data_IF_571609384842
#
_entry.id   IF_571609384842
#
_cell.length_a   1.000
_cell.length_b   1.000
_cell.length_c   1.000
_cell.angle_alpha   90.00
_cell.angle_beta   90.00
_cell.angle_gamma   90.00
#
_symmetry.space_group_name_H-M   'P 1'
#
loop_
_entity.id
_entity.type
_entity.pdbx_description
1 polymer ?
#
# COMPACT_ATOMS: atom_id res chain seq x y z
N UNK A 1 -4.84 -11.25 10.43
CA UNK A 1 -4.56 -10.50 9.38
C UNK A 1 -5.84 -10.26 8.58
N UNK A 2 -5.65 -9.00 7.64
CA UNK A 2 -7.47 -9.23 7.08
C UNK A 2 -6.92 -9.42 5.32
N UNK A 3 -7.45 -10.12 4.22
CA UNK A 3 -6.48 -9.63 2.85
C UNK A 3 -7.72 -9.37 1.92
N UNK A 4 -7.82 -8.58 1.46
CA UNK A 4 -8.56 -8.23 0.22
C UNK A 4 -8.60 -9.06 -1.01
N UNK A 5 -9.60 -10.13 -1.10
CA UNK A 5 -9.85 -10.96 -2.05
C UNK A 5 -10.76 -10.37 -3.10
N UNK A 6 -10.09 -9.69 -3.99
CA UNK A 6 -10.56 -8.95 -5.03
C UNK A 6 -11.69 -9.81 -6.06
N UNK A 7 -10.72 -10.96 -6.12
CA UNK A 7 -11.48 -11.50 -7.18
C UNK A 7 -12.42 -12.53 -6.94
N UNK A 8 -12.94 -12.55 -5.07
CA UNK A 8 -13.80 -13.40 -4.83
C UNK A 8 -14.47 -12.44 -3.61
N UNK A 9 -14.75 -10.93 -4.13
CA UNK A 9 -15.20 -9.96 -3.89
C UNK A 9 -15.97 -10.07 -1.82
N UNK A 10 -14.30 -10.49 -1.23
CA UNK A 10 -14.30 -10.42 0.22
C UNK A 10 -13.00 -10.36 0.82
N UNK A 11 -12.91 -9.90 2.05
CA UNK A 11 -11.76 -9.92 3.07
C UNK A 11 -11.89 -11.22 3.50
N UNK A 12 -10.84 -11.53 3.68
CA UNK A 12 -10.29 -13.29 4.31
C UNK A 12 -9.46 -12.74 5.66
N UNK A 13 -9.99 -12.93 6.71
CA UNK A 13 -10.16 -13.20 8.12
C UNK A 13 -8.44 -14.28 8.22
N UNK A 14 -7.21 -14.53 8.48
CA UNK A 14 -6.51 -15.23 8.87
C UNK A 14 -6.17 -14.83 10.42
N UNK A 15 -6.08 -16.09 11.22
CA UNK A 15 -5.45 -16.23 12.22
C UNK A 15 -4.07 -16.37 12.48
N UNK A 16 -3.03 -15.65 12.53
CA UNK A 16 -1.62 -16.03 12.06
C UNK A 16 -1.54 -16.77 13.11
N UNK A 17 -1.71 -17.30 14.17
CA UNK A 17 -1.25 -18.15 15.14
C UNK A 17 -1.68 -19.79 15.00
N UNK A 18 -2.90 -19.29 14.10
CA UNK A 18 -3.21 -21.15 14.10
C UNK A 18 -2.84 -21.32 12.19
N UNK A 19 -2.49 -20.61 11.46
CA UNK A 19 -2.04 -19.97 10.03
C UNK A 19 -3.60 -20.97 9.16
N UNK A 20 -4.63 -20.45 9.92
CA UNK A 20 -6.13 -20.79 9.27
C UNK A 20 -6.56 -19.44 9.17
N UNK A 21 -7.49 -19.96 7.85
CA UNK A 21 -8.63 -18.39 7.62
C UNK A 21 -9.72 -19.26 8.29
N UNK A 22 -10.37 -18.25 9.47
CA UNK A 22 -10.99 -18.47 10.73
C UNK A 22 -12.51 -17.35 10.59
N UNK A 23 -12.39 -16.38 9.33
CA UNK A 23 -13.64 -15.85 8.75
C UNK A 23 -13.68 -15.22 7.59
N UNK A 24 -14.71 -14.67 6.35
CA UNK A 24 -14.45 -14.11 5.38
C UNK A 24 -15.71 -13.26 5.02
N UNK A 25 -15.44 -12.03 5.23
CA UNK A 25 -16.79 -11.37 5.09
C UNK A 25 -16.90 -10.87 3.42
N UNK A 26 -18.27 -11.22 3.12
CA UNK A 26 -18.57 -11.60 1.43
C UNK A 26 -19.57 -10.55 1.03
N UNK A 27 -20.14 -10.18 -0.37
CA UNK A 27 -20.86 -9.65 -0.38
C UNK A 27 -20.09 -7.75 -0.51
N UNK A 28 -18.77 -7.56 -1.07
CA UNK A 28 -18.21 -6.81 -0.98
C UNK A 28 -18.19 -6.86 -2.41
N UNK A 29 -17.20 -5.39 -3.27
CA UNK A 29 -17.77 -4.92 -4.26
C UNK A 29 -16.16 -4.54 -4.63
N UNK A 30 -14.76 -5.73 -5.15
CA UNK A 30 -14.01 -5.80 -5.49
C UNK A 30 -13.23 -4.92 -4.14
N UNK A 31 -12.90 -5.53 -3.10
CA UNK A 31 -12.09 -4.80 -2.19
C UNK A 31 -10.61 -4.50 -2.26
N UNK A 32 -10.48 -3.42 -2.66
CA UNK A 32 -8.78 -2.96 -2.87
C UNK A 32 -8.24 -2.74 -1.68
N UNK A 33 -8.94 -1.61 -0.69
CA UNK A 33 -8.21 -1.14 0.68
C UNK A 33 -8.94 -1.51 1.80
N UNK A 34 -7.91 -1.92 2.49
CA UNK A 34 -8.17 -2.06 4.40
C UNK A 34 -7.68 -1.27 5.30
N UNK A 35 -7.83 -0.90 6.33
CA UNK A 35 -7.32 -0.27 7.47
C UNK A 35 -7.98 -0.80 8.91
N UNK A 36 -7.10 -1.39 9.77
CA UNK A 36 -7.54 -1.93 11.24
C UNK A 36 -7.35 -0.17 12.09
N UNK A 37 -8.38 0.10 13.05
CA UNK A 37 -8.34 1.53 13.53
C UNK A 37 -8.69 0.66 14.72
N UNK A 38 -7.43 0.62 15.45
CA UNK A 38 -7.01 0.01 17.29
C UNK A 38 -7.96 0.79 17.94
N UNK A 39 -7.76 2.01 18.30
CA UNK A 39 -8.55 2.60 19.03
C UNK A 39 -9.89 2.79 18.90
N UNK A 40 -10.80 2.30 17.82
CA UNK A 40 -12.24 2.05 17.85
C UNK A 40 -12.88 1.00 17.73
N UNK A 41 -11.47 0.16 17.51
CA UNK A 41 -12.01 -1.60 17.27
C UNK A 41 -12.63 -1.81 16.19
N UNK A 42 -11.91 -0.97 14.82
CA UNK A 42 -13.13 -0.89 13.43
C UNK A 42 -11.61 -1.34 12.47
N UNK A 43 -12.72 -1.98 11.27
CA UNK A 43 -11.82 -2.14 10.69
C UNK A 43 -12.65 -1.29 8.98
N UNK A 44 -11.86 -0.36 8.33
CA UNK A 44 -12.53 0.37 7.26
C UNK A 44 -11.99 -0.46 6.18
N UNK A 45 -12.91 -0.68 4.71
CA UNK A 45 -12.75 -1.55 3.35
C UNK A 45 -13.17 -0.54 2.55
N UNK A 46 -12.24 -0.54 1.64
CA UNK A 46 -12.38 0.23 0.34
C UNK A 46 -12.68 -0.31 -0.64
N UNK A 47 -13.68 -0.28 -1.07
CA UNK A 47 -14.42 -1.09 -2.54
C UNK A 47 -13.82 -0.39 -3.81
N UNK A 48 -13.63 -0.66 -4.77
CA UNK A 48 -13.23 -0.15 -6.14
C UNK A 48 -14.80 -0.33 -6.85
N UNK A 49 -15.47 -1.16 -7.10
CA UNK A 49 -16.97 -0.62 -7.27
C UNK A 49 -17.89 -0.11 -6.30
N UNK A 50 -18.06 1.03 -7.48
CA UNK A 50 -19.03 2.07 -7.07
C UNK A 50 -18.50 2.81 -6.11
N UNK A 51 -17.00 2.70 -5.43
CA UNK A 51 -16.48 3.87 -4.46
C UNK A 51 -17.27 3.50 -2.81
N UNK A 52 -17.81 2.51 -3.09
CA UNK A 52 -18.27 1.89 -1.12
C UNK A 52 -17.06 1.48 -0.31
N UNK A 53 -17.27 2.48 0.65
CA UNK A 53 -16.41 2.39 1.77
C UNK A 53 -17.26 1.62 2.65
N UNK A 54 -16.95 0.49 3.58
CA UNK A 54 -17.35 -0.07 4.52
C UNK A 54 -16.70 -0.21 6.08
N UNK A 55 -17.78 -0.05 7.09
CA UNK A 55 -17.07 0.10 8.32
C UNK A 55 -17.76 -0.77 9.19
N UNK A 56 -17.10 -1.89 9.52
CA UNK A 56 -17.13 -2.86 10.34
C UNK A 56 -16.76 -2.48 11.67
N UNK A 57 -17.02 -3.28 12.70
CA UNK A 57 -16.76 -3.62 13.89
C UNK A 57 -15.96 -5.01 14.04
N UNK A 58 -14.95 -4.72 14.94
CA UNK A 58 -13.66 -5.69 14.07
C UNK A 58 -13.31 -7.36 14.54
N UNK A 59 -14.56 -7.33 16.27
CA UNK A 59 -14.46 -8.58 16.56
C UNK A 59 -15.66 -9.50 16.36
N UNK A 60 -16.36 -8.60 15.98
CA UNK A 60 -17.91 -9.58 15.01
C UNK A 60 -18.08 -9.55 13.69
N UNK A 61 -17.13 -8.43 13.08
CA UNK A 61 -17.47 -8.15 11.65
C UNK A 61 -18.92 -7.64 11.07
N UNK A 62 -19.33 -7.18 12.07
CA UNK A 62 -20.51 -6.52 11.81
C UNK A 62 -20.65 -5.50 11.02
N UNK A 63 -21.29 -5.05 9.97
CA UNK A 63 -21.30 -3.61 9.55
C UNK A 63 -22.03 -2.77 10.66
N UNK A 64 -21.18 -2.04 10.47
CA UNK A 64 -21.95 -0.70 11.32
C UNK A 64 -21.77 0.45 10.42
N UNK A 65 -21.45 1.19 9.37
CA UNK A 65 -21.55 2.12 8.68
C UNK A 65 -21.13 2.19 7.41
N UNK A 66 -21.14 2.72 6.58
CA UNK A 66 -21.04 2.97 5.18
C UNK A 66 -21.04 4.28 4.62
N UNK A 67 -19.92 4.98 3.75
CA UNK A 67 -19.75 6.05 2.82
C UNK A 67 -19.92 5.93 1.34
N UNK A 68 -19.95 6.93 0.87
CA UNK A 68 -19.44 6.21 -0.71
C UNK A 68 -18.49 7.89 -1.74
N UNK A 69 -18.03 6.92 -1.96
CA UNK A 69 -16.91 8.25 -2.76
C UNK A 69 -16.87 8.16 -4.08
N UNK A 70 -18.01 7.56 -4.59
CA UNK A 70 -18.76 7.52 -5.75
C UNK A 70 -17.92 7.05 -7.15
N UNK A 71 -16.29 6.47 -6.94
CA UNK A 71 -15.59 6.18 -8.18
C UNK A 71 -14.72 5.32 -6.97
N UNK A 72 -14.12 4.67 -7.60
CA UNK A 72 -13.13 3.74 -7.33
C UNK A 72 -11.92 4.03 -6.46
N UNK A 73 -12.68 3.54 -4.95
CA UNK A 73 -11.99 3.00 -3.89
C UNK A 73 -10.85 2.29 -3.29
N UNK A 74 -9.84 2.98 -3.04
CA UNK A 74 -8.22 1.79 -3.11
C UNK A 74 -7.45 2.51 -1.88
N UNK A 75 -6.52 2.60 -2.23
CA UNK A 75 -5.65 2.68 -1.18
C UNK A 75 -5.89 3.32 0.69
N UNK A 76 -5.97 2.88 1.80
CA UNK A 76 -6.04 3.21 2.66
C UNK A 76 -5.02 3.70 3.70
N UNK A 77 -5.36 5.04 4.33
CA UNK A 77 -3.86 5.05 5.27
C UNK A 77 -4.43 5.41 6.57
N UNK A 78 -4.35 5.15 7.62
CA UNK A 78 -4.69 5.93 8.73
C UNK A 78 -3.70 6.47 9.90
N UNK A 79 -3.48 7.59 9.85
CA UNK A 79 -3.21 8.57 10.41
C UNK A 79 -3.48 8.64 12.18
N UNK A 80 -2.89 8.28 12.58
CA UNK A 80 -3.23 7.99 14.06
C UNK A 80 -3.20 8.83 15.11
N UNK A 81 -2.52 9.89 14.72
CA UNK A 81 -1.91 11.29 15.16
C UNK A 81 -3.69 12.80 15.56
N UNK A 82 -4.03 12.38 13.92
CA UNK A 82 -4.80 13.25 14.02
C UNK A 82 -6.25 12.76 14.10
N UNK A 83 -6.20 11.49 13.90
CA UNK A 83 -7.63 9.91 13.76
C UNK A 83 -8.34 10.64 12.17
N UNK A 84 -7.45 10.91 11.72
CA UNK A 84 -7.61 10.91 10.20
C UNK A 84 -7.90 9.47 9.30
N UNK A 85 -9.23 8.64 8.32
CA UNK A 85 -8.48 8.21 7.49
C UNK A 85 -7.72 8.79 5.85
N UNK A 86 -6.83 8.45 5.31
CA UNK A 86 -6.92 8.89 3.94
C UNK A 86 -7.09 8.08 2.90
N UNK A 87 -7.91 8.00 2.04
CA UNK A 87 -8.13 7.02 0.96
C UNK A 87 -7.81 7.71 -0.04
N UNK A 88 -7.25 6.35 -1.19
CA UNK A 88 -7.35 7.38 -2.83
C UNK A 88 -8.20 6.49 -3.52
N UNK A 89 -9.06 7.73 -4.24
CA UNK A 89 -10.04 7.30 -4.55
C UNK A 89 -10.21 7.73 -6.44
N UNK A 90 -11.37 7.43 -7.25
CA UNK A 90 -11.68 8.25 -8.69
C UNK A 90 -10.21 8.09 -9.93
N UNK A 91 -10.91 9.30 -10.59
CA UNK A 91 -10.48 9.51 -11.46
C UNK A 91 -8.86 10.73 -10.92
N UNK A 92 -9.09 11.15 -9.70
CA UNK A 92 -7.51 11.87 -8.58
C UNK A 92 -8.26 12.66 -7.68
N UNK A 93 -7.94 11.89 -6.30
CA UNK A 93 -8.46 12.41 -5.19
C UNK A 93 -7.84 11.65 -3.80
N UNK A 94 -7.36 12.07 -3.11
CA UNK A 94 -7.48 11.47 -1.65
C UNK A 94 -8.49 12.40 -0.33
N UNK A 95 -9.30 11.66 -0.45
CA UNK A 95 -10.66 11.47 0.47
C UNK A 95 -9.81 11.63 2.10
N UNK A 96 -10.47 12.52 2.54
CA UNK A 96 -10.09 12.93 4.29
C UNK A 96 -11.32 12.59 4.81
N UNK A 97 -11.24 11.47 5.84
CA UNK A 97 -12.66 10.80 6.29
C UNK A 97 -12.15 10.88 8.03
N UNK A 98 -12.84 11.49 8.38
CA UNK A 98 -12.78 11.29 10.16
C UNK A 98 -12.93 9.65 11.08
N UNK A 99 -12.19 9.47 11.43
CA UNK A 99 -12.29 7.70 11.59
C UNK A 99 -13.43 7.51 12.56
N UNK A 100 -14.06 8.33 13.91
CA UNK A 100 -14.90 8.13 14.49
C UNK A 100 -16.29 7.95 14.50
N UNK A 101 -16.46 8.57 12.51
CA UNK A 101 -18.19 9.02 12.73
C UNK A 101 -18.25 8.36 11.08
N UNK A 102 -16.81 8.40 10.25
CA UNK A 102 -17.05 7.91 8.65
C UNK A 102 -17.18 9.20 8.01
N UNK A 103 -17.50 10.54 8.50
CA UNK A 103 -17.46 11.74 7.37
C UNK A 103 -16.59 12.10 6.55
N UNK A 104 -16.93 11.77 5.10
CA UNK A 104 -15.72 13.09 4.71
C UNK A 104 -15.66 14.18 5.12
N UNK A 105 -14.43 15.01 5.46
CA UNK A 105 -14.01 16.55 5.73
C UNK A 105 -13.04 17.03 4.73
N UNK A 106 -12.87 15.83 3.47
CA UNK A 106 -11.98 16.78 2.85
C UNK A 106 -11.67 15.92 2.00
N UNK A 107 -11.31 16.79 0.42
CA UNK A 107 -10.47 15.89 -0.68
C UNK A 107 -9.33 16.64 -1.13
N UNK A 108 -8.43 16.04 -1.43
CA UNK A 108 -7.24 16.78 -1.86
C UNK A 108 -7.15 16.19 -3.36
N UNK A 109 -7.46 17.28 -4.35
CA UNK A 109 -7.13 16.74 -5.57
C UNK A 109 -5.86 16.24 -6.23
N UNK A 110 -6.14 15.29 -7.03
CA UNK A 110 -4.49 14.79 -7.93
C UNK A 110 -5.01 15.24 -9.31
N UNK A 111 -3.78 14.75 -10.14
CA UNK A 111 -4.23 14.78 -11.86
C UNK A 111 -4.43 13.44 -12.21
N UNK A 112 -4.58 12.38 -12.06
CA UNK A 112 -5.04 11.07 -12.21
C UNK A 112 -5.21 10.70 -10.77
N UNK A 113 -5.72 9.02 -10.88
CA UNK A 113 -5.67 8.04 -10.32
C UNK A 113 -5.00 7.66 -9.30
N UNK A 114 -5.20 7.90 -7.56
CA UNK A 114 -3.92 7.53 -6.61
C UNK A 114 -3.69 5.85 -6.71
N UNK A 115 -2.04 6.04 -6.77
CA UNK A 115 -1.92 4.46 -5.88
C UNK A 115 -1.49 4.44 -4.73
N UNK A 116 -0.71 3.57 -4.64
CA UNK A 116 0.11 3.13 -3.21
C UNK A 116 0.64 5.00 -2.56
N UNK A 117 0.38 5.05 -1.62
CA UNK A 117 1.03 6.62 -0.90
C UNK A 117 1.33 6.09 0.57
N UNK A 118 2.09 7.21 1.28
CA UNK A 118 2.59 7.25 2.29
C UNK A 118 2.91 8.56 2.77
N UNK A 119 2.19 8.19 4.25
CA UNK A 119 2.07 9.42 5.03
C UNK A 119 3.44 9.85 6.10
N UNK A 120 4.28 10.80 6.10
CA UNK A 120 5.29 10.50 6.94
C UNK A 120 4.81 10.66 8.62
N UNK A 121 4.93 10.49 9.61
CA UNK A 121 4.90 9.92 11.07
C UNK A 121 5.21 11.16 11.46
N UNK A 122 6.52 12.19 11.11
CA UNK A 122 7.27 13.42 12.26
C UNK A 122 6.78 14.30 11.02
N UNK A 123 6.38 14.40 9.88
CA UNK A 123 5.84 15.59 9.21
C UNK A 123 4.22 15.43 8.47
N UNK A 124 3.91 16.51 7.67
CA UNK A 124 3.13 17.11 7.39
C UNK A 124 2.71 16.42 5.79
N UNK A 125 3.91 15.90 5.46
CA UNK A 125 3.82 15.69 4.05
C UNK A 125 2.50 14.04 3.84
N UNK A 126 2.43 13.83 2.58
CA UNK A 126 1.99 12.52 2.09
C UNK A 126 2.88 12.35 0.69
N UNK A 127 3.16 11.56 0.05
CA UNK A 127 4.18 10.87 -0.91
C UNK A 127 2.42 10.28 -1.62
N UNK A 128 2.17 10.44 -2.77
CA UNK A 128 1.60 9.42 -3.52
C UNK A 128 1.72 9.37 -4.86
N UNK A 129 1.73 8.01 -5.01
CA UNK A 129 1.77 7.76 -6.85
C UNK A 129 1.15 8.34 -7.73
N UNK A 130 0.94 8.42 -8.55
CA UNK A 130 0.53 9.05 -9.61
C UNK A 130 0.22 8.66 -11.29
N UNK A 131 0.77 7.24 -11.77
CA UNK A 131 1.07 6.65 -12.43
C UNK A 131 0.36 7.37 -13.75
N UNK A 132 -0.52 7.14 -14.26
CA UNK A 132 -0.87 8.06 -15.76
C UNK A 132 -0.45 9.73 -15.59
N UNK A 133 0.03 10.09 -14.47
CA UNK A 133 0.80 11.17 -14.38
C UNK A 133 2.14 11.26 -14.27
N UNK A 134 2.50 10.22 -14.34
CA UNK A 134 4.07 9.79 -14.65
C UNK A 134 4.49 10.38 -13.18
N UNK A 135 4.31 10.52 -12.04
CA UNK A 135 5.10 11.55 -11.14
C UNK A 135 4.30 11.17 -9.98
N UNK A 136 5.33 11.24 -8.83
CA UNK A 136 5.09 11.45 -7.25
C UNK A 136 4.57 12.87 -6.73
N UNK A 137 3.16 12.72 -6.35
CA UNK A 137 2.65 14.34 -5.73
C UNK A 137 3.38 14.05 -4.38
N UNK A 138 3.51 15.43 -4.03
CA UNK A 138 3.89 15.65 -2.75
C UNK A 138 2.88 16.51 -2.36
N UNK A 139 1.93 16.05 -0.69
CA UNK A 139 0.96 16.71 -0.61
C UNK A 139 1.36 17.49 1.10
N UNK A 140 0.74 18.64 1.19
CA UNK A 140 0.74 19.58 2.34
C UNK A 140 -0.21 18.75 3.12
N UNK A 141 -0.29 18.05 4.25
CA UNK A 141 -1.91 18.20 4.94
C UNK A 141 -2.34 18.91 5.35
N UNK A 142 -1.65 19.93 5.59
CA UNK A 142 -2.40 20.90 6.48
C UNK A 142 -2.79 21.78 6.01
N UNK A 143 -1.94 22.26 4.61
CA UNK A 143 -2.66 23.10 3.72
C UNK A 143 -3.91 22.55 2.74
N UNK A 144 -3.57 20.95 2.73
CA UNK A 144 -4.67 19.97 1.95
C UNK A 144 -4.32 20.51 0.39
N UNK A 145 -3.43 20.62 -0.14
CA UNK A 145 -2.98 20.47 -1.59
C UNK A 145 -1.81 19.78 -2.00
N UNK A 146 -1.36 19.73 -3.14
CA UNK A 146 -0.40 19.81 -3.94
C UNK A 146 0.75 20.58 -3.97
N UNK A 147 2.17 20.40 -3.23
CA UNK A 147 2.94 21.06 -3.02
C UNK A 147 4.63 21.50 -3.84
N UNK A 148 3.93 19.81 -4.35
CA UNK A 148 5.31 19.34 -5.50
C UNK A 148 4.97 18.20 -6.43
N UNK A 149 5.73 18.10 -7.43
CA UNK A 149 5.02 17.02 -8.25
C UNK A 149 7.17 16.23 -8.62
N UNK A 150 7.20 15.01 -7.93
CA UNK A 150 8.48 14.50 -8.38
C UNK A 150 8.20 13.46 -9.76
N UNK A 151 9.67 13.72 -10.61
CA UNK A 151 9.62 12.73 -11.88
C UNK A 151 10.19 11.19 -11.08
N UNK A 152 10.25 9.89 -11.63
CA UNK A 152 10.77 8.84 -11.28
C UNK A 152 11.70 8.66 -12.21
N UNK A 153 12.50 9.43 -12.88
CA UNK A 153 13.02 10.17 -14.51
C UNK A 153 11.98 9.00 -15.59
N UNK A 154 12.77 7.85 -16.03
CA UNK A 154 12.37 7.46 -16.74
C UNK A 154 11.50 6.38 -16.80
N UNK A 155 11.73 5.84 -15.66
CA UNK A 155 10.81 4.69 -15.38
C UNK A 155 9.34 5.36 -15.16
N UNK A 156 8.30 4.67 -15.33
CA UNK A 156 7.04 4.95 -15.44
C UNK A 156 6.16 4.11 -14.87
N UNK A 157 4.94 4.01 -14.66
CA UNK A 157 3.88 2.92 -13.71
C UNK A 157 3.94 2.31 -12.80
N UNK A 158 4.43 3.91 -11.70
CA UNK A 158 5.08 3.55 -10.40
C UNK A 158 3.39 3.73 -9.54
N UNK A 159 3.57 2.17 -9.11
CA UNK A 159 2.38 1.77 -8.39
C UNK A 159 2.61 1.06 -6.41
N UNK A 160 3.82 0.49 -6.19
CA UNK A 160 4.11 0.65 -4.92
C UNK A 160 4.93 1.47 -4.30
N UNK A 161 4.79 2.02 -2.96
CA UNK A 161 5.90 2.85 -2.13
C UNK A 161 5.95 2.10 -1.14
N UNK A 162 7.42 2.55 -0.16
CA UNK A 162 7.28 2.71 1.02
C UNK A 162 8.38 4.15 1.45
N UNK A 163 8.22 3.99 2.60
CA UNK A 163 9.26 5.33 3.03
C UNK A 163 9.91 5.18 4.22
N UNK A 164 11.41 5.19 4.15
CA UNK A 164 12.43 5.40 5.13
C UNK A 164 12.20 6.85 5.39
N UNK A 165 11.53 7.32 6.63
CA UNK A 165 11.38 8.78 7.16
C UNK A 165 13.02 9.06 7.76
N UNK A 166 13.44 8.20 8.48
CA UNK A 166 14.21 8.26 9.00
C UNK A 166 15.80 9.06 7.79
N UNK A 167 15.76 8.51 7.12
CA UNK A 167 17.14 8.52 6.05
C UNK A 167 16.66 9.79 4.72
N UNK A 168 15.52 9.68 4.67
CA UNK A 168 14.64 11.16 3.92
C UNK A 168 14.64 10.35 2.56
N UNK A 169 14.34 9.01 2.58
CA UNK A 169 14.06 8.04 1.29
C UNK A 169 12.97 7.95 0.75
N UNK A 170 12.56 8.20 0.06
CA UNK A 170 10.91 6.93 -0.76
C UNK A 170 11.37 6.03 -1.69
N UNK A 171 10.62 4.54 -1.48
CA UNK A 171 11.01 3.34 -2.56
C UNK A 171 10.05 3.93 -3.51
N UNK A 172 10.31 3.92 -4.75
CA UNK A 172 8.82 3.47 -5.30
C UNK A 172 9.17 2.22 -6.39
N UNK A 173 8.16 1.64 -6.47
CA UNK A 173 8.16 0.74 -7.31
C UNK A 173 7.89 0.86 -8.71
N UNK A 174 8.43 0.71 -9.93
CA UNK A 174 7.87 1.27 -11.05
C UNK A 174 8.02 0.19 -12.12
N UNK A 175 7.03 -0.13 -13.32
CA UNK A 175 6.72 -1.20 -14.01
C UNK A 175 7.29 -1.11 -15.05
N UNK A 176 7.55 0.08 -16.03
CA UNK A 176 8.33 -0.02 -17.32
C UNK A 176 9.55 1.39 -17.38
N UNK A 177 10.90 0.66 -17.42
CA UNK A 177 10.70 -0.66 -17.06
C UNK A 177 10.63 -0.97 -15.49
N UNK A 178 11.06 -2.00 -14.94
CA UNK A 178 10.76 -2.72 -14.35
C UNK A 178 11.97 -2.65 -13.23
N UNK A 179 11.56 -1.18 -11.81
CA UNK A 179 12.92 -0.99 -11.53
C UNK A 179 12.23 -0.21 -9.94
N UNK A 180 13.24 -0.14 -8.79
CA UNK A 180 13.27 0.64 -7.78
C UNK A 180 13.86 1.62 -7.94
N UNK A 181 12.90 2.44 -7.66
CA UNK A 181 13.35 4.19 -8.07
C UNK A 181 13.53 4.97 -6.20
N UNK A 182 14.80 5.13 -6.26
CA UNK A 182 14.71 6.23 -4.59
C UNK A 182 15.15 6.93 -5.30
N UNK A 183 14.00 8.09 -4.55
CA UNK A 183 14.10 9.38 -3.96
C UNK A 183 14.32 9.79 -2.79
N UNK A 184 14.75 10.94 -2.95
CA UNK A 184 15.28 11.88 -1.72
C UNK A 184 13.81 13.02 -1.40
N UNK A 185 13.18 12.83 -0.05
CA UNK A 185 12.19 13.09 0.28
C UNK A 185 12.21 14.49 0.53
N UNK A 186 13.42 15.07 0.54
CA UNK A 186 13.78 17.03 0.47
C UNK A 186 13.57 17.35 -0.59
N UNK A 187 14.60 16.55 -1.59
CA UNK A 187 15.00 17.43 -3.00
C UNK A 187 13.77 16.89 -3.95
N UNK A 188 13.24 15.69 -3.80
CA UNK A 188 12.22 14.82 -4.90
C UNK A 188 13.70 14.21 -6.06
N UNK A 189 14.97 14.37 -6.00
CA UNK A 189 15.64 13.93 -6.54
C UNK A 189 15.70 12.42 -6.53
N UNK A 190 15.94 11.99 -7.69
CA UNK A 190 16.43 10.22 -7.97
C UNK A 190 17.91 10.30 -7.79
N UNK A 191 18.27 9.21 -6.08
CA UNK A 191 18.87 9.01 -5.61
C UNK A 191 20.14 7.86 -6.04
N UNK A 192 19.32 6.68 -6.47
CA UNK A 192 19.56 4.89 -7.06
C UNK A 192 18.29 4.99 -8.35
N UNK A 193 18.51 3.79 -8.84
CA UNK A 193 17.50 2.97 -9.39
C UNK A 193 18.13 1.55 -9.79
N UNK A 194 17.58 0.23 -9.13
CA UNK A 194 17.47 -0.70 -9.12
C UNK A 194 16.79 -1.91 -10.26
N UNK A 195 17.71 -2.95 -11.08
CA UNK A 195 16.46 -3.54 -11.73
C UNK A 195 16.03 -4.36 -10.57
N UNK A 196 14.16 -4.94 -10.77
CA UNK A 196 13.85 -5.60 -9.59
C UNK A 196 12.72 -6.93 -10.90
N UNK A 197 12.18 -7.63 -10.33
CA UNK A 197 11.18 -8.14 -11.27
C UNK A 197 10.15 -7.64 -12.02
N UNK A 198 9.71 -7.70 -12.63
CA UNK A 198 7.78 -7.21 -13.27
C UNK A 198 7.00 -7.20 -12.33
N UNK A 199 6.07 -6.30 -12.75
CA UNK A 199 4.84 -6.01 -12.23
C UNK A 199 5.04 -5.95 -10.80
N UNK A 200 5.87 -4.96 -10.51
CA UNK A 200 5.83 -4.55 -8.69
C UNK A 200 4.66 -4.21 -8.20
N UNK A 201 4.05 -4.70 -7.21
CA UNK A 201 2.68 -4.04 -6.88
C UNK A 201 2.31 -3.69 -4.83
N UNK A 202 3.85 -4.49 -4.68
CA UNK A 202 3.95 -3.68 -3.20
C UNK A 202 5.48 -3.84 -2.62
N UNK A 203 5.29 -3.12 -1.84
CA UNK A 203 7.06 -2.61 -1.45
C UNK A 203 7.31 -1.96 -0.30
N UNK A 204 7.98 -2.99 0.63
CA UNK A 204 8.17 -2.58 1.64
C UNK A 204 9.57 -2.27 2.51
N UNK A 205 9.87 -1.66 3.41
CA UNK A 205 11.28 -1.02 4.40
C UNK A 205 11.40 -1.65 5.28
N UNK A 206 11.88 -2.81 5.77
CA UNK A 206 12.83 -3.31 7.17
C UNK A 206 14.26 -2.31 7.51
N UNK A 207 13.35 -1.38 8.20
CA UNK A 207 14.60 -0.33 9.35
C UNK A 207 15.71 -1.08 9.85
N UNK A 208 15.05 -2.37 10.65
CA UNK A 208 15.80 -3.47 11.52
C UNK A 208 16.68 -3.94 10.68
N UNK A 209 16.90 -3.96 9.38
CA UNK A 209 17.69 -4.98 8.42
C UNK A 209 17.96 -3.39 7.11
N UNK A 210 18.12 -2.42 6.90
CA UNK A 210 17.94 -1.46 6.36
C UNK A 210 17.92 -2.66 4.31
N UNK A 211 16.46 -3.43 4.56
CA UNK A 211 16.25 -3.84 3.64
C UNK A 211 15.20 -3.50 2.67
N UNK A 212 15.52 -3.53 1.43
CA UNK A 212 13.87 -3.05 0.76
C UNK A 212 13.34 -4.78 0.74
N UNK A 213 11.96 -5.12 0.90
CA UNK A 213 11.15 -6.06 -0.06
C UNK A 213 10.21 -5.37 -1.02
N UNK A 214 10.68 -6.15 -2.38
CA UNK A 214 9.47 -6.09 -3.50
C UNK A 214 8.89 -6.82 -4.31
N UNK A 215 7.54 -7.34 -3.89
CA UNK A 215 6.72 -8.25 -4.55
C UNK A 215 6.14 -8.08 -5.71
N UNK A 216 6.27 -9.09 -6.15
CA UNK A 216 6.34 -8.54 -8.12
C UNK A 216 5.53 -9.74 -8.74
N UNK A 217 4.51 -9.37 -9.14
CA UNK A 217 3.42 -10.26 -9.85
C UNK A 217 4.16 -11.46 -11.19
N UNK A 218 5.36 -10.86 -11.64
CA UNK A 218 6.21 -11.82 -12.26
C UNK A 218 7.02 -13.38 -11.42
N UNK A 219 6.20 -13.53 -9.87
CA UNK A 219 6.69 -14.52 -8.92
C UNK A 219 7.59 -14.84 -8.10
N UNK A 220 8.36 -13.12 -7.93
CA UNK A 220 9.49 -13.04 -7.43
C UNK A 220 8.76 -11.89 -6.15
N UNK A 221 9.96 -11.66 -4.67
CA UNK A 221 10.09 -11.02 -4.01
C UNK A 221 11.42 -10.15 -4.31
N UNK A 222 12.18 -9.40 -4.85
CA UNK A 222 13.42 -9.05 -4.91
C UNK A 222 13.65 -8.02 -3.52
N UNK A 223 15.20 -8.67 -3.24
CA UNK A 223 15.57 -8.21 -1.52
C UNK A 223 16.82 -7.35 -2.35
N UNK A 224 16.46 -5.93 -1.89
CA UNK A 224 17.54 -5.03 -1.78
C UNK A 224 18.13 -4.58 -0.90
N UNK A 225 19.32 -4.88 -0.55
CA UNK A 225 20.28 -4.41 0.54
C UNK A 225 20.50 -2.35 0.57
N UNK A 226 20.07 -2.04 1.56
CA UNK A 226 20.28 -0.44 1.85
C UNK A 226 21.69 -0.37 2.13
N UNK A 227 23.03 -0.14 1.98
CA UNK A 227 24.44 -0.36 2.62
C UNK A 227 24.29 1.22 3.29
N UNK A 228 23.62 2.00 2.64
CA UNK A 228 24.03 3.51 3.05
C UNK A 228 22.76 4.73 2.39
N UNK A 229 22.56 5.46 2.42
CA UNK A 229 21.05 6.56 2.68
C UNK A 229 21.56 6.72 0.83
N UNK A 230 22.13 6.22 0.13
CA UNK A 230 22.69 6.42 -1.00
C UNK A 230 23.04 5.01 -1.92
N UNK A 231 23.23 4.42 -1.47
CA UNK A 231 23.64 2.94 -2.12
C UNK A 231 22.83 2.07 -1.85
N UNK A 232 22.78 1.46 -3.16
CA UNK A 232 21.49 0.21 -2.81
C UNK A 232 21.89 -0.77 -3.60
N UNK A 233 22.00 -2.39 -3.33
CA UNK A 233 22.37 -3.77 -4.03
C UNK A 233 21.72 -4.44 -4.15
N UNK A 234 21.21 -5.56 -5.50
CA UNK A 234 20.07 -6.15 -5.37
C UNK A 234 20.46 -7.03 -4.47
N UNK A 235 20.27 -8.02 -3.55
CA UNK A 235 20.81 -8.89 -2.82
C UNK A 235 20.01 -10.27 -2.92
N UNK A 236 19.31 -10.83 -2.74
CA UNK A 236 18.50 -11.64 -3.16
C UNK A 236 17.08 -11.56 -4.43
N UNK A 237 16.66 -12.64 -4.83
CA UNK A 237 15.22 -13.06 -5.55
C UNK A 237 14.63 -14.45 -4.53
N UNK A 238 13.42 -14.25 -4.09
CA UNK A 238 13.03 -15.78 -4.02
C UNK A 238 11.72 -16.13 -4.76
N UNK A 239 11.67 -17.06 -4.69
CA UNK A 239 10.29 -17.34 -6.06
C UNK A 239 9.30 -17.52 -5.37
N UNK A 240 8.30 -16.83 -5.76
CA UNK A 240 6.52 -17.13 -5.02
C UNK A 240 5.86 -17.89 -6.16
N UNK A 241 4.85 -16.92 -6.48
CA UNK A 241 3.91 -17.93 -7.62
C UNK A 241 3.54 -16.66 -8.57
N UNK A 242 3.16 -16.87 -9.68
CA UNK A 242 2.78 -15.81 -11.11
C UNK A 242 1.58 -15.34 -10.67
N UNK A 243 1.66 -13.98 -10.44
CA UNK A 243 0.43 -13.15 -9.78
C UNK A 243 0.35 -12.68 -7.77
N UNK A 244 1.28 -13.30 -7.43
CA UNK A 244 1.44 -12.82 -6.16
C UNK A 244 2.61 -11.66 -6.07
N UNK A 245 1.50 -10.64 -6.00
CA UNK A 245 2.33 -9.20 -5.99
C UNK A 245 2.13 -8.34 -4.58
N UNK A 246 0.83 -8.94 -4.21
CA UNK A 246 0.83 -8.47 -2.77
C UNK A 246 1.18 -8.75 -1.50
N UNK A 247 0.88 -7.96 -0.49
CA UNK A 247 1.75 -8.84 1.23
C UNK A 247 1.69 -7.73 1.87
N UNK A 248 2.09 -8.15 3.09
CA UNK A 248 2.22 -7.29 4.14
C UNK A 248 3.24 -7.58 5.48
N UNK A 249 4.40 -7.01 5.18
CA UNK A 249 5.44 -6.95 6.28
C UNK A 249 5.04 -6.64 7.59
N UNK A 250 5.63 -7.89 8.68
CA UNK A 250 5.43 -7.21 10.13
C UNK A 250 6.24 -7.01 10.72
N UNK A 251 6.87 -5.75 10.70
CA UNK A 251 8.21 -5.92 11.83
C UNK A 251 8.47 -6.72 12.96
N UNK A 252 7.59 -6.70 13.62
CA UNK A 252 7.38 -7.33 15.08
C UNK A 252 7.57 -8.51 15.38
N UNK A 253 7.19 -9.49 14.07
CA UNK A 253 7.29 -10.64 13.89
C UNK A 253 7.92 -11.04 13.03
N UNK A 254 9.44 -10.75 12.62
CA UNK A 254 10.43 -10.48 11.89
C UNK A 254 9.89 -11.53 10.14
N UNK A 255 8.37 -11.15 9.90
CA UNK A 255 7.66 -11.68 8.77
C UNK A 255 7.40 -10.86 7.82
N UNK A 256 7.35 -11.58 6.57
CA UNK A 256 6.98 -11.20 5.27
C UNK A 256 5.82 -12.02 4.66
N UNK A 257 4.67 -11.97 4.84
CA UNK A 257 3.49 -12.38 4.24
C UNK A 257 3.40 -11.97 2.76
N UNK A 258 2.90 -12.78 1.65
CA UNK A 258 2.59 -12.60 0.12
C UNK A 258 1.46 -13.62 -0.19
N UNK A 259 0.26 -12.84 -0.67
CA UNK A 259 -0.95 -13.49 -1.05
C UNK A 259 -0.84 -14.34 -2.45
N UNK A 260 -1.34 -15.33 -2.44
CA UNK A 260 -0.65 -15.57 -4.11
C UNK A 260 -2.19 -16.19 -4.33
N UNK A 261 -2.61 -15.48 -5.67
CA UNK A 261 -4.19 -15.67 -5.99
C UNK A 261 -4.26 -17.51 -6.62
N UNK A 262 -5.48 -17.29 -6.79
CA UNK A 262 -5.69 -18.52 -7.60
C UNK A 262 -5.71 -18.65 -9.13
N UNK A 263 -4.85 -19.46 -9.52
CA UNK A 263 -4.36 -19.29 -11.53
C UNK A 263 -4.38 -20.72 -11.74
N UNK A 264 -5.58 -21.21 -12.30
CA UNK A 264 -5.18 -22.71 -12.80
C UNK A 264 -5.53 -23.72 -12.05
N UNK A 265 -4.23 -24.55 -11.55
CA UNK A 265 -3.73 -25.53 -10.16
C UNK A 265 -3.35 -24.89 -9.35
N UNK A 266 -2.50 -23.80 -9.46
CA UNK A 266 -2.17 -22.70 -8.37
C UNK A 266 -3.57 -22.19 -7.17
N UNK A 267 -3.08 -22.99 -6.23
CA UNK A 267 -4.75 -22.61 -4.69
C UNK A 267 -4.10 -21.47 -4.84
N UNK A 268 -5.36 -20.82 -4.20
CA UNK A 268 -5.48 -19.74 -2.89
C UNK A 268 -4.21 -19.62 -1.77
N UNK A 269 -3.40 -19.05 -1.50
CA UNK A 269 -2.65 -19.03 -0.59
C UNK A 269 -2.14 -17.75 0.19
N UNK A 270 -1.63 -17.95 1.49
CA UNK A 270 -0.99 -16.92 2.18
C UNK A 270 0.57 -17.55 2.33
N UNK A 271 1.75 -16.86 1.65
CA UNK A 271 2.88 -17.75 2.49
C UNK A 271 3.49 -16.50 3.30
N UNK A 272 4.24 -17.33 4.29
CA UNK A 272 4.57 -16.88 5.13
C UNK A 272 6.31 -16.99 5.30
N UNK A 273 7.23 -16.07 5.28
CA UNK A 273 8.38 -15.79 4.79
C UNK A 273 9.26 -15.51 6.56
N UNK A 274 9.68 -16.18 6.96
CA UNK A 274 10.86 -15.42 8.35
C UNK A 274 12.04 -14.88 7.48
N UNK A 275 12.18 -13.71 8.03
CA UNK A 275 13.13 -12.50 7.56
C UNK A 275 14.27 -12.70 8.62
N UNK A 276 15.09 -13.27 8.62
CA UNK A 276 16.35 -12.96 8.92
C UNK A 276 17.47 -11.83 9.04
#
# INVERSE_FOLDING_TARGET
MFVCAVGNNSVEVVDLRKGERVHSITGLGAPQGIAYIPELDRILVANDKGGICIIYEAQAFQQIGEFNLKDDADNIRYDRATKRVYIGFGSGGIAIVNAADGKQIGTIKLSAHPEAFELEKNGSRIFVNVPHSRNVAVIDRDKGEVVAKWKTDLAFGNFPMALDEASHRLFVGCRIPSKLVVLNTESGEVVAKIDISGDPDDVFYDSKRHRIYAICGAGKVDIIEQTDASTYKASAKIDTADGARTGLFVPERDTLFVAVPHRGSQQAEVREYEVE
#
